data_IF_424832818506
#
_entry.id   IF_424832818506
#
_cell.length_a   1.000
_cell.length_b   1.000
_cell.length_c   1.000
_cell.angle_alpha   90.00
_cell.angle_beta   90.00
_cell.angle_gamma   90.00
#
_symmetry.space_group_name_H-M   'P 1'
#
loop_
_entity.id
_entity.type
_entity.pdbx_description
1 polymer ?
#
# COMPACT_ATOMS: atom_id res chain seq x y z
N UNK A 1 13.97 -14.13 14.40
CA UNK A 1 14.30 -13.51 15.76
C UNK A 1 14.55 -12.20 15.56
N UNK A 2 14.00 -11.47 15.10
CA UNK A 2 14.51 -10.13 14.53
C UNK A 2 14.19 -8.99 15.31
N UNK A 3 13.03 -9.58 16.44
CA UNK A 3 12.17 -8.70 16.96
C UNK A 3 13.20 -7.66 17.95
N UNK A 4 13.78 -8.28 18.56
CA UNK A 4 15.10 -7.85 19.45
C UNK A 4 16.04 -6.98 19.21
N UNK A 5 16.37 -7.27 17.95
CA UNK A 5 17.64 -6.45 17.15
C UNK A 5 17.01 -5.27 16.58
N UNK A 6 15.72 -5.38 15.80
CA UNK A 6 15.14 -4.18 15.42
C UNK A 6 15.02 -3.24 16.45
N UNK A 7 14.52 -3.68 17.76
CA UNK A 7 13.63 -2.29 18.53
C UNK A 7 15.12 -1.80 18.94
N UNK A 8 16.21 -2.43 19.41
CA UNK A 8 17.46 -1.72 19.60
C UNK A 8 18.02 -1.07 18.88
N UNK A 9 17.60 -1.05 17.65
CA UNK A 9 18.46 0.10 16.72
C UNK A 9 17.31 1.00 15.98
N UNK A 10 16.53 0.91 16.52
CA UNK A 10 15.21 1.96 16.09
C UNK A 10 15.40 3.32 15.74
N UNK A 11 16.59 4.09 17.17
CA UNK A 11 17.33 5.18 17.37
C UNK A 11 17.87 5.18 15.42
N UNK A 12 18.48 4.11 15.60
CA UNK A 12 19.17 4.39 13.71
C UNK A 12 18.61 3.82 12.58
N UNK A 13 17.70 4.69 11.96
CA UNK A 13 16.43 4.03 11.05
C UNK A 13 17.64 3.40 9.53
N UNK A 14 18.68 4.57 9.33
CA UNK A 14 19.35 4.27 8.33
C UNK A 14 20.08 2.54 8.34
N UNK A 15 20.25 2.39 9.57
CA UNK A 15 21.03 0.84 9.86
C UNK A 15 20.20 -0.04 10.07
N UNK A 16 19.48 0.12 10.70
CA UNK A 16 17.99 -0.75 10.70
C UNK A 16 17.87 -1.38 9.32
N UNK A 17 17.60 -0.09 8.18
CA UNK A 17 17.17 -0.66 6.45
C UNK A 17 18.21 -1.26 6.36
N UNK A 18 19.76 -0.97 5.79
CA UNK A 18 20.88 -1.65 5.87
C UNK A 18 20.69 -3.22 6.70
N UNK A 19 20.36 -2.94 7.33
CA UNK A 19 20.67 -4.93 7.65
C UNK A 19 19.46 -5.52 7.38
N UNK A 20 18.11 -5.03 7.34
CA UNK A 20 17.27 -5.36 6.37
C UNK A 20 17.01 -5.71 5.16
N UNK A 21 18.24 -4.77 4.46
CA UNK A 21 18.43 -5.35 2.86
C UNK A 21 19.64 -6.18 2.79
N UNK A 22 20.54 -6.57 4.18
CA UNK A 22 21.56 -7.21 3.64
C UNK A 22 20.83 -8.74 3.97
N UNK A 23 19.78 -9.11 4.61
CA UNK A 23 18.94 -10.63 4.40
C UNK A 23 17.93 -10.51 3.72
N UNK A 24 18.01 -9.73 2.46
CA UNK A 24 16.95 -9.74 1.30
C UNK A 24 15.46 -9.71 1.77
N UNK A 25 15.51 -9.17 2.73
CA UNK A 25 14.01 -8.58 3.61
C UNK A 25 13.23 -7.22 2.77
N UNK A 26 12.03 -6.72 3.08
CA UNK A 26 11.53 -6.14 2.70
C UNK A 26 11.30 -4.98 4.13
N UNK A 27 11.50 -3.28 3.71
CA UNK A 27 11.50 -2.70 4.21
C UNK A 27 10.38 -1.70 3.64
N UNK A 28 9.10 -1.28 4.45
CA UNK A 28 8.01 -0.84 3.82
C UNK A 28 7.54 0.40 4.72
N UNK A 29 7.67 1.80 4.88
CA UNK A 29 7.36 2.84 5.43
C UNK A 29 5.96 2.74 5.82
N UNK A 30 5.24 2.60 6.94
CA UNK A 30 3.94 2.63 7.59
C UNK A 30 3.33 3.95 7.72
N UNK A 31 1.92 4.40 6.74
CA UNK A 31 1.18 5.59 7.21
C UNK A 31 1.86 6.78 7.36
N UNK A 32 3.14 6.67 6.83
CA UNK A 32 3.71 7.93 6.53
C UNK A 32 3.20 9.64 6.53
N UNK A 33 1.86 9.66 6.73
CA UNK A 33 1.10 11.08 6.90
C UNK A 33 0.18 10.84 8.08
N UNK A 34 0.59 10.00 8.54
CA UNK A 34 -0.46 9.55 10.07
C UNK A 34 -0.80 10.89 10.83
N UNK A 35 -1.97 11.35 11.08
CA UNK A 35 -2.33 12.77 11.21
C UNK A 35 -2.84 12.27 12.73
N UNK A 36 -2.58 11.09 13.63
CA UNK A 36 -3.60 10.65 14.14
C UNK A 36 -4.76 11.36 14.69
N UNK A 37 -5.60 10.67 15.86
CA UNK A 37 -7.14 10.87 16.52
C UNK A 37 -7.29 11.88 17.57
N UNK A 38 -6.87 12.79 17.72
CA UNK A 38 -6.92 13.83 19.10
C UNK A 38 -8.45 13.37 20.11
N UNK A 39 -9.17 13.34 19.68
CA UNK A 39 -10.75 12.97 19.78
C UNK A 39 -11.03 11.55 20.82
N UNK A 40 -9.70 10.96 20.38
CA UNK A 40 -9.75 9.40 20.56
C UNK A 40 -8.36 8.58 21.54
N UNK A 41 -7.83 10.23 21.66
CA UNK A 41 -6.42 10.54 21.76
C UNK A 41 -5.71 9.33 21.12
N UNK A 42 -5.24 8.88 20.16
CA UNK A 42 -4.48 8.49 19.17
C UNK A 42 -3.42 9.76 18.57
N UNK A 43 -1.63 9.70 19.13
CA UNK A 43 -1.32 10.83 18.96
C UNK A 43 -0.69 10.43 16.84
N UNK A 44 -0.70 11.62 16.30
CA UNK A 44 0.04 11.64 15.40
C UNK A 44 1.34 10.94 15.20
N UNK A 45 1.60 10.04 14.16
CA UNK A 45 3.09 9.44 14.47
C UNK A 45 3.09 9.32 12.63
N UNK A 46 3.72 10.76 11.82
CA UNK A 46 4.10 10.91 10.59
C UNK A 46 5.52 10.35 10.94
N UNK A 47 5.66 10.01 9.36
CA UNK A 47 7.34 9.71 9.33
C UNK A 47 7.87 10.86 8.76
N UNK A 48 9.34 11.11 9.61
CA UNK A 48 9.70 12.67 9.71
C UNK A 48 11.25 13.00 8.90
N UNK A 49 11.54 11.51 8.61
CA UNK A 49 12.93 11.78 8.39
C UNK A 49 13.22 10.69 6.65
N UNK A 50 13.15 11.58 6.08
CA UNK A 50 12.99 11.61 4.44
C UNK A 50 14.28 11.02 3.83
N UNK A 51 15.25 11.75 4.55
CA UNK A 51 17.03 11.37 3.99
C UNK A 51 17.70 9.98 4.13
N UNK A 52 16.54 9.03 4.58
CA UNK A 52 16.90 7.43 4.53
C UNK A 52 16.54 7.09 3.76
N UNK A 53 18.05 6.26 3.21
CA UNK A 53 17.61 5.56 1.72
C UNK A 53 17.89 3.90 1.53
N UNK A 54 17.27 3.13 0.29
CA UNK A 54 17.20 1.79 0.05
C UNK A 54 16.15 0.96 0.88
N UNK A 55 15.42 1.56 1.50
CA UNK A 55 13.62 0.83 2.07
C UNK A 55 13.11 0.84 0.75
N UNK A 56 12.60 -0.54 1.00
CA UNK A 56 11.33 -1.34 -0.21
C UNK A 56 10.61 -0.29 -0.83
N UNK A 57 9.72 0.13 -0.24
CA UNK A 57 8.42 0.83 -0.56
C UNK A 57 7.66 1.31 0.68
N UNK A 58 6.65 2.91 0.30
CA UNK A 58 5.75 3.28 1.19
C UNK A 58 4.03 2.81 1.31
N UNK A 59 3.92 3.10 2.33
CA UNK A 59 2.27 3.02 2.18
C UNK A 59 1.86 4.25 1.48
N UNK A 60 1.26 3.42 0.32
CA UNK A 60 0.27 5.27 0.06
C UNK A 60 -1.14 4.92 0.22
N UNK A 61 -1.86 4.21 1.07
CA UNK A 61 -3.20 3.68 1.11
C UNK A 61 -3.21 2.92 2.43
N UNK A 62 -3.37 3.71 3.80
CA UNK A 62 -3.67 2.76 5.33
C UNK A 62 -5.13 3.26 5.83
N UNK A 63 -5.88 2.38 5.62
CA UNK A 63 -7.10 2.22 6.06
C UNK A 63 -7.35 2.36 7.29
N UNK A 64 -6.51 2.66 8.37
CA UNK A 64 -6.92 3.03 9.64
C UNK A 64 -6.51 4.05 9.83
N UNK A 65 -5.73 4.82 8.89
CA UNK A 65 -5.01 6.08 8.57
C UNK A 65 -6.39 7.20 8.10
N UNK A 66 -6.51 6.32 7.37
CA UNK A 66 -8.13 7.13 6.58
C UNK A 66 -8.93 7.30 7.65
N UNK A 67 -9.74 6.17 8.09
CA UNK A 67 -10.54 6.73 9.14
C UNK A 67 -10.24 7.91 10.09
N UNK A 68 -8.79 7.53 10.53
CA UNK A 68 -8.56 9.34 11.18
C UNK A 68 -8.94 10.16 10.43
N UNK A 69 -8.34 10.40 9.61
CA UNK A 69 -8.49 11.48 8.43
C UNK A 69 -9.96 11.96 7.95
N UNK A 70 -10.88 10.71 7.96
CA UNK A 70 -12.27 10.97 7.89
C UNK A 70 -13.21 11.16 8.75
N UNK A 71 -12.29 11.43 9.92
CA UNK A 71 -12.97 11.24 11.67
C UNK A 71 -12.96 12.72 12.41
N UNK A 72 -13.62 13.88 11.15
CA UNK A 72 -13.17 15.17 12.21
C UNK A 72 -13.69 15.58 13.46
N UNK A 73 -14.65 15.00 13.82
CA UNK A 73 -15.99 15.16 14.95
C UNK A 73 -16.42 13.49 15.39
N UNK A 74 -17.08 14.23 16.70
CA UNK A 74 -17.61 12.73 17.17
C UNK A 74 -18.79 11.72 16.49
N UNK A 75 -19.23 12.72 15.86
CA UNK A 75 -20.58 12.42 14.81
C UNK A 75 -19.82 11.28 13.66
N UNK A 76 -19.16 11.90 12.50
CA UNK A 76 -18.35 11.30 11.84
C UNK A 76 -17.64 9.86 12.31
N UNK A 77 -16.67 10.35 13.84
CA UNK A 77 -16.25 8.58 14.26
C UNK A 77 -17.50 7.76 14.84
N UNK A 78 -18.29 8.28 14.96
CA UNK A 78 -19.55 7.13 15.59
C UNK A 78 -19.80 6.60 13.91
N UNK A 79 -20.50 7.57 13.55
CA UNK A 79 -21.10 6.90 11.88
C UNK A 79 -19.85 6.30 11.08
N UNK A 80 -18.82 6.29 10.83
CA UNK A 80 -17.90 5.45 10.22
C UNK A 80 -17.28 4.40 10.87
N UNK A 81 -17.70 4.49 12.51
CA UNK A 81 -17.70 3.26 13.20
C UNK A 81 -18.83 2.17 13.04
N UNK A 82 -19.69 3.06 12.19
CA UNK A 82 -20.83 1.73 12.40
C UNK A 82 -21.39 1.13 11.22
N UNK A 83 -21.03 2.30 10.20
CA UNK A 83 -20.76 1.89 8.78
C UNK A 83 -19.57 1.83 8.07
N UNK A 84 -18.93 1.12 8.76
CA UNK A 84 -17.40 1.12 8.47
C UNK A 84 -16.81 0.90 6.21
N UNK A 85 -18.12 0.53 5.70
CA UNK A 85 -18.00 1.24 4.19
C UNK A 85 -17.73 2.30 3.54
N UNK A 86 -18.82 3.36 4.17
CA UNK A 86 -18.71 4.73 3.65
C UNK A 86 -17.45 5.58 4.03
N UNK A 87 -16.38 5.42 4.62
CA UNK A 87 -15.59 6.19 5.26
C UNK A 87 -14.32 6.20 4.65
N UNK A 88 -14.18 5.30 3.59
CA UNK A 88 -12.99 5.33 2.71
C UNK A 88 -12.95 5.78 1.58
N UNK A 89 -12.48 6.76 1.21
CA UNK A 89 -12.62 7.81 -0.15
C UNK A 89 -11.21 7.10 -0.85
N UNK A 90 -10.21 7.18 -0.50
CA UNK A 90 -9.09 6.17 -1.24
C UNK A 90 -7.36 6.82 -0.97
N UNK A 91 -6.87 6.54 -1.35
CA UNK A 91 -5.21 6.96 -1.07
C UNK A 91 -4.81 8.32 -0.53
N UNK A 92 -4.09 8.20 0.56
CA UNK A 92 -3.99 9.80 0.89
C UNK A 92 -2.77 10.66 0.04
N UNK A 93 -3.36 11.71 -0.59
CA UNK A 93 -2.23 12.45 -1.41
C UNK A 93 -1.29 12.86 -0.76
N UNK A 94 -0.93 13.16 0.16
CA UNK A 94 0.34 13.39 0.63
C UNK A 94 1.43 12.01 0.04
N UNK A 95 0.84 11.24 0.36
CA UNK A 95 1.14 10.13 0.60
C UNK A 95 1.88 9.92 -1.57
N UNK A 96 0.86 9.99 -2.18
CA UNK A 96 1.10 9.83 -3.63
C UNK A 96 2.47 10.74 -4.12
N UNK A 97 2.14 12.14 -3.63
CA UNK A 97 2.74 13.19 -4.13
C UNK A 97 3.95 13.00 -3.57
N UNK A 98 4.53 12.80 -2.24
CA UNK A 98 5.93 12.03 -1.82
C UNK A 98 6.49 11.09 -2.75
N UNK A 99 5.46 9.59 -2.94
CA UNK A 99 5.95 8.88 -3.96
C UNK A 99 6.37 9.14 -5.40
N UNK A 100 5.31 9.82 -6.06
CA UNK A 100 6.05 10.76 -7.24
C UNK A 100 7.25 11.39 -7.11
N UNK A 101 7.43 12.05 -6.18
CA UNK A 101 8.80 13.27 -5.58
C UNK A 101 9.62 11.98 -5.77
N UNK A 102 9.51 10.93 -4.86
CA UNK A 102 10.85 9.58 -4.82
C UNK A 102 10.82 9.24 -6.31
N UNK A 103 10.25 8.55 -7.10
CA UNK A 103 10.18 8.70 -8.38
C UNK A 103 10.67 9.48 -9.56
N UNK A 104 10.46 10.53 -9.20
CA UNK A 104 10.84 11.71 -10.49
C UNK A 104 12.52 11.95 -10.15
N UNK A 105 12.72 11.47 -8.47
CA UNK A 105 13.93 11.72 -7.95
C UNK A 105 15.56 10.70 -8.97
N UNK A 106 14.60 9.49 -9.35
CA UNK A 106 15.25 8.26 -9.33
C UNK A 106 15.38 7.35 -8.52
N UNK A 107 14.26 7.33 -7.56
CA UNK A 107 14.85 6.40 -6.49
C UNK A 107 13.85 5.34 -6.86
N UNK A 108 14.12 4.12 -6.83
CA UNK A 108 13.43 3.15 -7.21
C UNK A 108 12.37 2.95 -5.75
N UNK A 109 10.92 3.19 -5.42
CA UNK A 109 10.50 2.85 -4.30
C UNK A 109 8.84 2.31 -5.01
N UNK A 110 8.46 1.25 -4.12
CA UNK A 110 7.18 0.82 -4.31
C UNK A 110 6.49 1.57 -3.27
N UNK A 111 5.26 1.41 -4.22
CA UNK A 111 3.63 1.86 -3.73
C UNK A 111 3.14 0.17 -2.76
N UNK A 112 2.84 0.25 -1.83
CA UNK A 112 1.82 -0.35 -0.99
C UNK A 112 0.83 0.28 -0.47
N UNK A 113 0.08 -1.20 -0.22
CA UNK A 113 -1.37 -0.38 1.02
C UNK A 113 -1.05 -1.28 2.12
N UNK A 114 -1.37 -0.79 3.54
CA UNK A 114 -2.20 -1.43 4.37
C UNK A 114 -3.39 -1.23 5.06
N UNK A 115 -4.22 -2.49 6.00
CA UNK A 115 -5.42 -2.57 6.47
C UNK A 115 -5.26 -1.63 7.51
N UNK A 116 -3.70 -1.72 8.60
CA UNK A 116 -3.58 -1.80 9.74
C UNK A 116 -4.83 -1.92 11.02
N UNK A 117 -4.84 -3.39 10.59
CA UNK A 117 -6.31 -4.01 11.40
C UNK A 117 -5.71 -3.58 12.55
N UNK A 118 -7.12 -3.44 13.39
CA UNK A 118 -6.98 -3.15 14.77
C UNK A 118 -8.82 -3.35 15.03
N UNK A 119 -8.68 -4.64 15.76
CA UNK A 119 -10.58 -4.90 16.03
C UNK A 119 -10.59 -4.61 17.26
N UNK A 120 -11.48 -3.95 17.86
CA UNK A 120 -12.11 -3.26 18.63
C UNK A 120 -13.05 -4.06 19.61
N UNK A 121 -12.99 -4.38 20.46
CA UNK A 121 -14.24 -5.22 21.16
C UNK A 121 -14.50 -4.07 22.25
N UNK A 122 -16.06 -3.85 22.54
CA UNK A 122 -16.88 -3.17 23.66
C UNK A 122 -17.93 -3.76 23.92
N UNK A 123 -17.77 -3.96 24.99
CA UNK A 123 -19.28 -4.66 25.93
C UNK A 123 -19.81 -3.43 26.63
N UNK A 124 -21.26 -3.18 26.28
CA UNK A 124 -22.04 -2.10 26.77
C UNK A 124 -23.34 -3.06 27.00
N UNK A 125 -23.33 -3.28 28.38
CA UNK A 125 -24.60 -4.28 29.28
C UNK A 125 -23.81 -5.65 28.63
N UNK A 126 -25.18 -6.50 28.39
CA UNK A 126 -25.01 -7.57 27.62
C UNK A 126 -24.70 -7.96 26.52
N UNK A 127 -24.81 -6.50 25.81
CA UNK A 127 -24.65 -6.61 24.29
C UNK A 127 -22.60 -5.83 23.93
N UNK A 128 -21.93 -7.26 22.79
CA UNK A 128 -20.96 -7.17 22.69
C UNK A 128 -20.90 -6.38 20.93
N UNK A 129 -20.19 -5.19 21.47
CA UNK A 129 -20.06 -4.33 20.01
C UNK A 129 -18.74 -4.79 19.50
N UNK A 130 -18.20 -4.98 18.18
CA UNK A 130 -17.78 -5.61 17.46
C UNK A 130 -17.45 -4.24 16.53
N UNK A 131 -15.99 -3.40 16.57
CA UNK A 131 -15.74 -2.50 15.14
C UNK A 131 -14.30 -2.66 14.92
N UNK A 132 -14.59 -2.33 13.93
CA UNK A 132 -13.68 -2.75 12.74
C UNK A 132 -13.31 -4.16 12.59
N UNK A 133 -13.64 -5.38 12.57
CA UNK A 133 -13.70 -6.78 12.38
C UNK A 133 -12.57 -6.85 11.63
N UNK A 134 -11.25 -8.20 11.73
CA UNK A 134 -10.35 -8.33 10.66
C UNK A 134 -10.67 -9.07 9.72
N UNK A 135 -12.38 -9.03 9.16
CA UNK A 135 -12.92 -9.94 8.08
C UNK A 135 -13.08 -8.81 6.85
N UNK A 136 -13.18 -7.35 7.57
CA UNK A 136 -13.76 -5.96 6.90
C UNK A 136 -12.26 -5.60 6.33
N UNK A 137 -11.29 -5.50 7.34
CA UNK A 137 -9.63 -5.06 7.24
C UNK A 137 -9.46 -5.62 5.96
N UNK A 138 -9.39 -7.31 5.45
CA UNK A 138 -9.16 -8.34 4.82
C UNK A 138 -9.59 -8.18 3.51
N UNK A 139 -10.53 -8.04 3.54
CA UNK A 139 -11.35 -7.70 2.89
C UNK A 139 -11.68 -6.43 1.57
N UNK A 140 -11.01 -5.23 2.67
CA UNK A 140 -11.20 -3.43 1.87
C UNK A 140 -9.74 -3.55 0.99
N UNK A 141 -8.96 -3.73 1.91
CA UNK A 141 -7.83 -3.07 0.82
C UNK A 141 -6.79 -4.34 0.89
N UNK A 142 -5.80 -4.28 -0.67
CA UNK A 142 -5.30 -5.30 -0.93
C UNK A 142 -3.76 -5.22 -1.29
N UNK A 143 -3.04 -5.93 -1.96
CA UNK A 143 -1.88 -5.95 -2.41
C UNK A 143 -2.16 -6.95 -3.32
N UNK A 144 -2.48 -7.25 -4.72
CA UNK A 144 -2.56 -7.92 -5.66
C UNK A 144 -1.08 -8.00 -6.38
N UNK A 145 -0.29 -9.38 -6.15
CA UNK A 145 0.92 -9.49 -6.67
C UNK A 145 0.56 -10.61 -8.31
N UNK A 146 1.73 -9.78 -9.42
CA UNK A 146 1.71 -10.48 -10.48
C UNK A 146 2.96 -11.11 -10.21
N UNK A 147 2.73 -12.44 -10.03
CA UNK A 147 3.70 -13.48 -9.90
C UNK A 147 3.90 -13.86 -10.97
N UNK A 148 5.31 -14.73 -11.40
CA UNK A 148 6.24 -15.33 -12.86
C UNK A 148 5.09 -16.83 -13.08
N UNK A 149 4.70 -17.44 -12.06
CA UNK A 149 4.02 -18.52 -12.29
C UNK A 149 3.39 -18.97 -11.40
N UNK A 150 2.08 -19.99 -11.52
CA UNK A 150 1.23 -20.33 -10.84
C UNK A 150 2.60 -20.61 -8.81
N UNK A 151 1.25 -20.45 -8.14
CA UNK A 151 1.74 -21.33 -6.94
C UNK A 151 1.65 -22.58 -6.40
N UNK A 152 2.56 -23.29 -6.31
CA UNK A 152 2.79 -24.87 -6.16
C UNK A 152 2.32 -25.78 -4.97
N UNK A 153 2.23 -24.89 -4.04
CA UNK A 153 1.82 -25.49 -2.76
C UNK A 153 3.45 -26.19 -1.84
N UNK A 154 4.22 -25.46 -2.95
CA UNK A 154 5.58 -25.75 -2.10
C UNK A 154 5.87 -24.57 -1.10
N UNK A 155 6.21 -24.44 0.36
CA UNK A 155 5.89 -23.35 1.13
C UNK A 155 7.35 -22.32 0.62
N UNK A 156 8.50 -22.94 0.11
CA UNK A 156 10.48 -22.52 -0.22
C UNK A 156 9.97 -21.84 -1.14
N UNK A 157 9.58 -21.95 -2.02
CA UNK A 157 9.47 -22.20 -3.63
C UNK A 157 8.11 -20.65 -3.47
N UNK A 158 7.28 -21.24 -3.26
CA UNK A 158 6.20 -20.20 -3.13
C UNK A 158 6.18 -18.85 -2.23
N UNK A 159 7.00 -18.76 -0.90
CA UNK A 159 7.22 -17.49 -0.20
C UNK A 159 8.33 -17.01 -1.23
N UNK A 160 9.25 -17.54 -2.17
CA UNK A 160 10.44 -17.22 -2.54
C UNK A 160 9.79 -16.29 -4.22
N UNK A 161 8.65 -16.58 -4.55
CA UNK A 161 8.30 -16.33 -5.65
C UNK A 161 7.15 -14.89 -5.04
N UNK A 162 6.48 -15.02 -3.86
CA UNK A 162 5.44 -13.93 -3.33
C UNK A 162 6.70 -13.02 -2.58
N UNK A 163 7.64 -13.16 -1.68
CA UNK A 163 8.63 -12.08 -1.53
C UNK A 163 9.29 -11.45 -2.40
N UNK A 164 9.75 -11.96 -4.17
CA UNK A 164 10.59 -11.23 -5.32
C UNK A 164 9.06 -10.44 -5.37
N UNK A 165 8.28 -10.96 -5.93
CA UNK A 165 7.08 -9.76 -6.53
C UNK A 165 6.93 -8.65 -5.39
N UNK A 166 7.19 -8.94 -3.88
CA UNK A 166 6.68 -7.72 -3.34
C UNK A 166 8.32 -6.98 -3.58
N UNK A 167 9.26 -7.59 -3.40
CA UNK A 167 10.54 -6.74 -3.64
C UNK A 167 11.27 -5.38 -4.28
N UNK A 168 10.49 -6.22 -5.53
CA UNK A 168 10.55 -5.42 -7.24
C UNK A 168 9.20 -4.45 -7.52
N UNK A 169 8.27 -4.44 -6.67
CA UNK A 169 7.16 -3.56 -6.55
C UNK A 169 6.04 -4.34 -7.75
N UNK A 170 6.47 -5.59 -8.18
CA UNK A 170 5.60 -5.92 -9.40
C UNK A 170 3.94 -6.45 -8.18
N UNK A 171 3.37 -5.53 -7.85
CA UNK A 171 1.94 -5.31 -7.37
C UNK A 171 1.36 -4.24 -8.16
N UNK A 172 -0.02 -4.50 -7.77
CA UNK A 172 -1.15 -3.32 -7.68
C UNK A 172 -1.67 -3.38 -5.83
N UNK A 173 -2.22 -1.89 -6.21
CA UNK A 173 -3.11 -1.57 -4.49
C UNK A 173 -4.65 -1.71 -5.38
N UNK A 174 -5.26 -2.83 -4.58
CA UNK A 174 -6.59 -3.06 -5.02
C UNK A 174 -7.35 -2.54 -4.08
N UNK A 175 -8.31 -1.61 -4.10
CA UNK A 175 -9.93 -1.31 -3.02
C UNK A 175 -10.87 -2.12 -3.40
N UNK A 176 -10.65 -3.43 -2.89
CA UNK A 176 -11.72 -4.66 -3.29
C UNK A 176 -13.08 -4.11 -2.73
N UNK A 177 -13.28 -3.24 -1.13
CA UNK A 177 -13.87 -2.72 -0.65
C UNK A 177 -15.67 -2.02 -2.06
N UNK A 178 -14.75 -1.02 -2.41
CA UNK A 178 -15.61 -0.53 -4.02
C UNK A 178 -16.53 -1.36 -4.89
N UNK A 179 -15.04 -2.09 -5.13
CA UNK A 179 -15.22 -3.40 -5.97
C UNK A 179 -14.59 -4.06 -6.19
N UNK A 180 -14.01 -5.27 -6.88
CA UNK A 180 -13.61 -6.58 -6.76
C UNK A 180 -12.45 -6.18 -8.06
N UNK A 181 -11.38 -5.93 -7.77
CA UNK A 181 -10.31 -5.39 -8.97
C UNK A 181 -9.44 -6.68 -8.93
N UNK A 182 -9.78 -8.06 -8.87
CA UNK A 182 -8.84 -9.10 -9.49
C UNK A 182 -9.51 -9.14 -11.23
N UNK A 183 -8.31 -9.59 -11.89
CA UNK A 183 -7.99 -9.18 -12.65
C UNK A 183 -7.67 -8.03 -13.63
N UNK A 184 -7.69 -6.71 -12.79
CA UNK A 184 -7.03 -5.72 -13.22
C UNK A 184 -5.62 -6.10 -13.82
N UNK A 185 -4.64 -5.69 -14.83
CA UNK A 185 -3.46 -6.05 -15.21
C UNK A 185 -3.00 -4.32 -15.77
N UNK A 186 -2.04 -4.43 -15.34
CA UNK A 186 -0.90 -2.90 -16.04
C UNK A 186 0.28 -3.05 -16.37
N UNK A 187 0.80 -3.24 -17.71
CA UNK A 187 2.04 -3.64 -17.74
C UNK A 187 2.45 -3.02 -19.68
N UNK A 188 3.88 -2.74 -19.59
CA UNK A 188 3.93 -2.40 -21.19
C UNK A 188 4.76 -3.23 -21.91
N UNK A 189 4.58 -2.98 -22.87
CA UNK A 189 5.16 -4.27 -23.90
C UNK A 189 5.95 -3.55 -25.22
N UNK A 190 7.05 -4.09 -25.62
CA UNK A 190 8.03 -3.47 -26.40
C UNK A 190 7.93 -4.46 -27.31
N UNK A 191 9.07 -4.55 -28.39
CA UNK A 191 9.75 -5.34 -29.32
C UNK A 191 9.69 -6.52 -29.31
N UNK A 192 10.53 -7.18 -28.19
CA UNK A 192 11.03 -8.48 -27.56
C UNK A 192 10.36 -9.02 -26.00
N UNK A 193 10.06 -8.16 -25.00
CA UNK A 193 9.47 -8.18 -23.93
C UNK A 193 8.13 -7.93 -23.52
N UNK A 194 7.55 -8.09 -22.24
CA UNK A 194 7.18 -6.93 -21.40
C UNK A 194 7.43 -6.70 -20.22
N UNK A 195 6.94 -5.86 -19.58
CA UNK A 195 7.66 -5.49 -18.04
C UNK A 195 5.67 -5.09 -17.43
N UNK A 196 6.24 -5.40 -16.18
CA UNK A 196 5.52 -5.22 -15.14
C UNK A 196 5.33 -4.26 -13.96
N UNK A 197 4.92 -3.36 -13.16
CA UNK A 197 4.87 -2.89 -12.20
C UNK A 197 6.27 -3.01 -11.41
N UNK A 198 7.00 -2.14 -10.91
CA UNK A 198 8.05 -2.35 -10.24
C UNK A 198 9.57 -2.33 -11.38
N UNK A 199 9.01 -2.79 -12.53
CA UNK A 199 10.51 -3.51 -13.58
C UNK A 199 10.62 -2.14 -14.56
N UNK A 200 11.87 -1.81 -15.04
CA UNK A 200 12.09 -0.78 -16.27
C UNK A 200 12.97 -1.61 -17.37
N UNK A 201 11.83 -1.02 -18.13
CA UNK A 201 12.08 -1.27 -19.95
C UNK A 201 12.81 -0.03 -20.42
N UNK A 202 13.42 -0.19 -21.32
CA UNK A 202 13.81 0.81 -22.98
C UNK A 202 12.05 1.33 -23.55
N UNK A 203 12.39 2.31 -23.77
CA UNK A 203 11.84 3.19 -24.41
C UNK A 203 12.28 3.33 -26.12
N UNK A 204 13.12 2.72 -26.30
CA UNK A 204 14.22 3.68 -27.32
C UNK A 204 12.98 3.12 -28.62
N UNK A 205 12.41 1.52 -28.99
CA UNK A 205 11.68 1.20 -29.98
C UNK A 205 10.12 1.40 -29.94
N UNK A 206 10.02 2.23 -28.96
CA UNK A 206 8.44 2.28 -29.10
C UNK A 206 8.07 1.27 -27.83
N UNK A 207 7.13 1.79 -26.74
CA UNK A 207 6.37 0.88 -25.87
C UNK A 207 4.86 1.36 -25.73
N UNK A 208 4.10 0.39 -25.40
CA UNK A 208 2.60 0.04 -25.45
C UNK A 208 2.53 -0.03 -24.18
N UNK A 209 1.93 0.86 -23.21
CA UNK A 209 1.27 0.37 -22.54
C UNK A 209 -0.33 0.07 -22.39
N UNK A 210 -0.73 -1.13 -21.85
CA UNK A 210 -1.71 -2.21 -21.88
C UNK A 210 -2.11 -2.01 -20.17
N UNK A 211 -3.53 -1.66 -20.59
CA UNK A 211 -4.26 -1.37 -18.98
C UNK A 211 -5.45 -2.48 -19.27
N UNK A 212 -5.99 -3.70 -18.58
CA UNK A 212 -7.36 -4.37 -18.93
C UNK A 212 -8.04 -4.21 -17.28
N UNK A 213 -9.36 -3.56 -17.57
CA UNK A 213 -9.90 -3.21 -16.51
C UNK A 213 -10.91 -4.03 -16.39
N UNK A 214 -11.22 -4.80 -15.26
CA UNK A 214 -12.45 -5.70 -14.82
C UNK A 214 -13.62 -5.28 -14.92
N UNK A 215 -14.06 -3.97 -14.66
CA UNK A 215 -15.04 -3.53 -14.81
C UNK A 215 -15.05 -1.78 -15.12
N UNK A 216 -16.05 -1.39 -15.79
CA UNK A 216 -16.24 0.18 -16.07
C UNK A 216 -16.09 0.77 -15.32
N UNK A 217 -14.82 1.71 -15.43
CA UNK A 217 -14.09 2.50 -14.51
C UNK A 217 -13.94 4.02 -15.03
N UNK A 218 -13.75 5.18 -14.49
CA UNK A 218 -12.79 6.31 -15.07
C UNK A 218 -11.22 5.75 -14.76
N UNK A 219 -10.24 5.51 -16.08
CA UNK A 219 -8.92 5.18 -15.96
C UNK A 219 -8.02 6.51 -16.45
N UNK A 220 -7.38 6.71 -15.42
CA UNK A 220 -6.17 7.67 -15.89
C UNK A 220 -4.72 6.92 -15.63
N UNK A 221 -4.01 7.53 -16.79
CA UNK A 221 -2.51 7.37 -16.98
C UNK A 221 -1.89 8.45 -16.11
N UNK A 222 -1.13 8.35 -15.15
CA UNK A 222 -0.28 9.32 -14.68
C UNK A 222 1.17 8.57 -15.06
N UNK A 223 1.47 10.04 -15.23
CA UNK A 223 2.75 10.09 -15.80
C UNK A 223 3.72 11.21 -15.00
N UNK A 224 5.14 11.01 -14.10
CA UNK A 224 5.68 12.25 -13.31
C UNK A 224 4.46 13.18 -12.49
N UNK A 225 4.01 12.74 -11.62
CA UNK A 225 2.48 12.93 -11.05
C UNK A 225 1.20 13.68 -11.92
N UNK A 226 1.82 13.87 -13.38
CA UNK A 226 0.27 14.22 -13.87
C UNK A 226 -0.04 13.54 -14.91
N UNK A 227 -1.95 13.98 -15.04
CA UNK A 227 -2.67 13.06 -16.11
C UNK A 227 -1.88 13.39 -17.54
N UNK A 228 -1.82 12.29 -17.73
CA UNK A 228 -0.95 12.30 -19.17
C UNK A 228 -2.61 11.82 -20.11
N UNK A 229 -3.70 11.23 -19.80
CA UNK A 229 -4.78 10.98 -20.59
C UNK A 229 -5.57 10.13 -19.58
N UNK A 230 -6.77 10.64 -20.20
CA UNK A 230 -8.09 9.79 -19.16
C UNK A 230 -8.97 9.03 -20.46
N UNK A 231 -9.75 8.03 -19.85
CA UNK A 231 -10.58 7.07 -20.58
C UNK A 231 -12.12 6.85 -19.54
N UNK A 232 -12.80 6.95 -20.35
CA UNK A 232 -14.01 6.78 -19.66
C UNK A 232 -15.15 4.81 -20.14
#
# INVERSE_FOLDING_TARGET
NYGKEASSRSSDLQNLIDDVNKTQSISILAHPFDQGLSLLREPSIPWTNWEIKNFTGLEIFNLSSEFKTQSHNIFQIVKNALDQKSFPVGPDENSIVKWDELLCKGIAVNAYSASDAHQKVRRIGPFRLITFPYAFHFSALNNHLYVPEKLSGNLLKDKELIYNSLRIGRSFVGFDLVAPTTGFRFFAEGENRKAWPGERMSIRNGVTIKIDIPQESICRLIHNGNVLRQWE
#
